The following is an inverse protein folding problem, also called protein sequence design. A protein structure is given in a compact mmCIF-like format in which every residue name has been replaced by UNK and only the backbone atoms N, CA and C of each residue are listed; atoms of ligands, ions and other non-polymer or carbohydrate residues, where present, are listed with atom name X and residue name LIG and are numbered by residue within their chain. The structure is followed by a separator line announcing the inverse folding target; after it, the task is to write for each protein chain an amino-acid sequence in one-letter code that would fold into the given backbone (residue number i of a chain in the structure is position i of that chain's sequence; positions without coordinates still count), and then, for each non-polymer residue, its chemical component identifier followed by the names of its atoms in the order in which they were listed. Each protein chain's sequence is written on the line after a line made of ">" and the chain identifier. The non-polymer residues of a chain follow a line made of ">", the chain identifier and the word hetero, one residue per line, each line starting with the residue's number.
data_IF_294574006245
#
_entry.id   IF_294574006245
#
_cell.length_a   1.000
_cell.length_b   1.000
_cell.length_c   1.000
_cell.angle_alpha   90.00
_cell.angle_beta   90.00
_cell.angle_gamma   90.00
#
_symmetry.space_group_name_H-M   'P 1'
#
loop_
_entity.id
_entity.type
_entity.pdbx_description
1 polymer ?
#
# COMPACT_ATOMS: atom_id res chain seq x y z
N UNK A 1 -18.08 9.09 4.27
CA UNK A 1 -16.86 8.03 3.74
C UNK A 1 -16.50 7.98 5.47
N UNK A 2 -15.94 6.97 5.58
CA UNK A 2 -15.32 6.79 7.22
C UNK A 2 -13.94 8.29 7.23
N UNK A 3 -14.33 8.38 8.41
CA UNK A 3 -13.05 9.73 8.79
C UNK A 3 -11.47 9.46 8.82
N UNK A 4 -11.32 8.13 8.79
CA UNK A 4 -9.78 7.90 8.32
C UNK A 4 -9.69 7.83 6.93
N UNK A 5 -10.03 7.74 6.10
CA UNK A 5 -10.24 7.94 4.63
C UNK A 5 -9.71 9.10 4.17
N UNK A 6 -10.78 9.75 5.16
CA UNK A 6 -10.77 11.83 4.52
C UNK A 6 -9.20 12.36 5.10
N UNK A 7 -8.43 11.55 6.07
CA UNK A 7 -7.47 12.57 6.39
C UNK A 7 -6.59 12.15 5.51
N UNK A 8 -6.53 10.69 5.19
CA UNK A 8 -5.48 10.44 4.02
C UNK A 8 -5.58 11.02 2.54
N UNK A 9 -6.75 11.56 2.42
CA UNK A 9 -6.87 12.00 1.17
C UNK A 9 -6.82 13.63 1.16
N UNK A 10 -6.87 14.21 2.53
CA UNK A 10 -6.68 15.76 2.34
C UNK A 10 -5.23 15.71 1.87
N UNK A 11 -5.09 16.99 2.07
CA UNK A 11 -3.21 17.90 1.90
C UNK A 11 -2.65 17.54 2.83
N UNK A 12 -3.03 17.30 4.22
CA UNK A 12 -2.49 18.08 5.52
C UNK A 12 -1.62 16.45 5.91
N UNK A 13 -0.66 16.43 6.03
CA UNK A 13 0.26 14.85 6.16
C UNK A 13 0.53 14.90 7.85
N UNK A 14 0.24 15.81 8.70
CA UNK A 14 0.45 15.68 10.19
C UNK A 14 -0.38 14.00 10.69
N UNK A 15 -1.39 13.97 10.35
CA UNK A 15 -2.33 12.88 10.64
C UNK A 15 -2.06 11.09 10.07
N UNK A 16 -1.43 11.52 9.29
CA UNK A 16 -1.23 10.41 7.92
C UNK A 16 -0.80 9.37 8.97
N UNK A 17 0.64 9.41 9.34
CA UNK A 17 0.78 8.39 10.10
C UNK A 17 0.33 7.33 11.37
N UNK A 18 -0.49 8.59 11.89
CA UNK A 18 -1.61 8.12 12.89
C UNK A 18 -2.55 7.39 12.20
N UNK A 19 -3.07 7.90 11.15
CA UNK A 19 -5.19 7.63 10.26
C UNK A 19 -4.22 5.97 10.04
N UNK A 20 -2.77 5.65 9.00
CA UNK A 20 -2.28 4.51 8.78
C UNK A 20 -2.01 3.48 9.91
N UNK A 21 -2.07 4.19 10.95
CA UNK A 21 -1.37 2.97 12.13
C UNK A 21 -2.38 2.79 11.99
N UNK A 22 -3.80 3.52 12.96
CA UNK A 22 -4.95 2.82 12.69
C UNK A 22 -5.35 1.92 11.80
N UNK A 23 -5.39 1.93 10.50
CA UNK A 23 -6.06 1.31 9.92
C UNK A 23 -5.14 -0.18 9.93
N UNK A 24 -4.02 0.27 9.94
CA UNK A 24 -3.02 -1.14 10.34
C UNK A 24 -3.87 -2.02 10.72
N UNK A 25 -4.54 -1.47 11.78
CA UNK A 25 -5.28 -2.56 13.16
C UNK A 25 -6.13 -3.49 12.51
N UNK A 26 -7.14 -2.77 11.48
CA UNK A 26 -7.84 -4.28 10.71
C UNK A 26 -7.08 -5.24 10.28
N UNK A 27 -5.87 -5.14 9.96
CA UNK A 27 -5.39 -6.06 9.32
C UNK A 27 -4.42 -7.17 10.35
N UNK A 28 -4.77 -7.15 11.37
CA UNK A 28 -4.07 -8.12 12.69
C UNK A 28 -4.81 -9.69 12.41
N UNK A 29 -3.79 -10.51 12.44
CA UNK A 29 -4.15 -11.61 12.72
C UNK A 29 -5.43 -12.55 11.67
N UNK A 30 -6.20 -13.57 11.92
CA UNK A 30 -6.25 -14.58 10.99
C UNK A 30 -8.03 -14.12 10.07
N UNK A 31 -7.78 -12.87 10.13
CA UNK A 31 -9.26 -12.05 9.29
C UNK A 31 -8.33 -11.33 8.56
N UNK A 32 -6.97 -11.03 8.12
CA UNK A 32 -6.30 -10.33 7.61
C UNK A 32 -7.31 -9.75 6.29
N UNK A 33 -8.18 -10.90 5.22
CA UNK A 33 -8.38 -11.23 4.18
C UNK A 33 -9.86 -9.64 4.41
N UNK A 34 -10.44 -9.63 5.35
CA UNK A 34 -11.21 -9.11 5.55
C UNK A 34 -11.31 -7.58 5.78
N UNK A 35 -9.61 -7.57 6.70
CA UNK A 35 -9.26 -6.41 6.66
C UNK A 35 -8.91 -5.52 5.34
N UNK A 36 -8.11 -6.30 4.53
CA UNK A 36 -8.30 -5.75 2.98
C UNK A 36 -9.32 -5.55 2.36
N UNK A 37 -10.41 -6.32 2.12
CA UNK A 37 -11.66 -6.25 1.99
C UNK A 37 -12.18 -4.79 2.52
N UNK A 38 -11.98 -4.40 3.36
CA UNK A 38 -12.86 -3.66 4.01
C UNK A 38 -11.86 -2.45 3.40
N UNK A 39 -10.56 -1.92 3.54
CA UNK A 39 -9.64 -0.92 3.23
C UNK A 39 -9.99 -0.85 1.21
N UNK A 40 -10.21 -1.75 0.92
CA UNK A 40 -10.58 -1.46 -0.61
C UNK A 40 -12.09 -0.87 -1.07
N UNK A 41 -12.50 -0.88 -0.12
CA UNK A 41 -14.50 -0.99 0.00
C UNK A 41 -13.86 0.51 0.31
N UNK A 42 -13.41 1.03 1.13
CA UNK A 42 -13.51 2.45 1.79
C UNK A 42 -12.42 3.49 1.06
N UNK A 43 -12.21 2.48 -0.25
CA UNK A 43 -11.09 3.84 -0.95
C UNK A 43 -9.51 4.19 -0.59
N UNK A 44 -9.27 3.26 0.31
CA UNK A 44 -8.03 3.64 0.81
C UNK A 44 -6.73 3.37 0.23
N UNK A 45 -6.94 2.44 -1.04
CA UNK A 45 -5.29 1.71 -1.74
C UNK A 45 -4.85 2.89 -2.55
N UNK A 46 -5.57 3.70 -3.23
CA UNK A 46 -5.10 5.11 -3.93
C UNK A 46 -4.76 6.03 -2.59
N UNK A 47 -5.25 6.80 -1.81
CA UNK A 47 -4.30 7.42 -1.05
C UNK A 47 -2.96 6.55 -0.26
N UNK A 48 -3.40 5.55 -0.03
CA UNK A 48 -2.26 4.79 0.40
C UNK A 48 -0.83 5.01 -0.38
N UNK A 49 -1.02 4.32 -1.70
CA UNK A 49 -0.13 4.72 -2.71
C UNK A 49 0.34 6.05 -3.06
N UNK A 50 -0.15 7.15 -3.05
CA UNK A 50 -0.02 8.35 -2.90
C UNK A 50 0.47 9.22 -1.77
N UNK A 51 0.49 8.40 -0.51
CA UNK A 51 1.42 8.70 0.43
C UNK A 51 2.82 8.07 0.31
N UNK A 52 3.06 7.17 -0.07
CA UNK A 52 4.24 6.59 -0.47
C UNK A 52 5.36 7.25 -1.59
N UNK A 53 4.16 7.70 -2.52
CA UNK A 53 4.70 8.31 -3.71
C UNK A 53 5.33 9.98 -3.10
N UNK A 54 4.86 10.79 -2.67
CA UNK A 54 4.82 12.01 -1.65
C UNK A 54 6.33 12.14 -0.77
N UNK A 55 6.26 10.98 -0.10
CA UNK A 55 7.12 10.30 0.71
C UNK A 55 7.95 11.50 1.91
N UNK A 56 6.90 12.26 2.22
CA UNK A 56 6.95 13.55 2.99
C UNK A 56 7.21 12.83 4.50
N UNK A 57 6.96 11.68 4.82
CA UNK A 57 6.90 10.70 6.72
C UNK A 57 7.55 9.54 6.49
N UNK A 58 9.04 9.06 6.52
CA UNK A 58 9.29 7.71 6.43
C UNK A 58 8.30 6.75 7.27
N UNK A 59 8.14 7.11 8.63
CA UNK A 59 7.00 5.88 9.12
C UNK A 59 5.34 5.92 8.38
N UNK A 60 4.92 7.26 7.82
CA UNK A 60 4.44 6.88 6.92
C UNK A 60 4.36 6.17 5.64
N UNK A 61 5.17 6.23 5.08
CA UNK A 61 5.63 5.20 3.98
C UNK A 61 5.69 3.92 4.35
N UNK A 62 6.60 3.71 5.91
CA UNK A 62 6.78 2.20 6.14
C UNK A 62 5.08 1.74 6.28
N UNK A 63 4.50 2.10 7.26
CA UNK A 63 3.31 1.22 7.36
C UNK A 63 2.31 1.45 6.07
N UNK A 64 2.75 2.47 5.07
CA UNK A 64 1.78 2.47 3.59
C UNK A 64 2.18 0.81 2.99
N UNK A 65 3.44 0.60 3.08
CA UNK A 65 4.15 -0.59 2.79
C UNK A 65 3.76 -1.47 3.59
N UNK A 66 3.63 -1.87 4.69
CA UNK A 66 2.75 -2.85 5.14
C UNK A 66 1.52 -3.31 4.92
N UNK A 67 0.54 -1.90 5.14
CA UNK A 67 -0.80 -2.07 4.19
C UNK A 67 -0.83 -2.85 2.94
N UNK A 68 0.19 -2.21 2.30
CA UNK A 68 0.02 -2.59 0.79
C UNK A 68 0.73 -4.07 0.45
N UNK A 69 1.84 -4.64 1.16
CA UNK A 69 1.99 -5.91 1.12
C UNK A 69 0.66 -7.01 1.62
N UNK A 70 0.27 -6.53 2.80
CA UNK A 70 -0.86 -7.21 3.01
C UNK A 70 -2.51 -7.23 1.99
N UNK A 71 -2.75 -6.18 1.38
CA UNK A 71 -3.56 -6.20 0.32
C UNK A 71 -3.66 -6.84 -0.56
N UNK A 72 -2.06 -7.07 -1.66
CA UNK A 72 -1.64 -7.25 -2.64
C UNK A 72 -1.80 -8.92 -2.61
N UNK A 73 -1.42 -9.59 -1.23
CA UNK A 73 -1.85 -11.06 -0.95
C UNK A 73 -3.31 -11.58 -1.82
N UNK A 74 -4.27 -10.46 -1.62
CA UNK A 74 -5.35 -10.68 -2.62
C UNK A 74 -4.93 -10.61 -4.45
N UNK A 75 -5.03 -11.62 -5.57
CA UNK A 75 -5.03 -11.47 -6.80
C UNK A 75 -5.02 -10.04 -7.47
N UNK A 76 -7.16 -10.17 -7.02
CA UNK A 76 -7.87 -9.09 -7.49
C UNK A 76 -7.55 -7.55 -7.06
N UNK A 77 -7.04 -7.68 -5.99
CA UNK A 77 -6.00 -6.30 -5.86
C UNK A 77 -4.94 -5.62 -6.47
N UNK A 78 -4.18 -6.89 -6.53
CA UNK A 78 -3.09 -6.72 -7.00
C UNK A 78 -3.30 -6.56 -8.79
N UNK A 79 -4.11 -7.13 -9.68
CA UNK A 79 -4.93 -6.86 -10.82
C UNK A 79 -5.03 -4.75 -11.39
N UNK A 80 -5.90 -4.99 -9.55
CA UNK A 80 -6.42 -3.30 -9.95
C UNK A 80 -5.75 -2.34 -9.91
N UNK A 81 -4.79 -2.66 -8.33
CA UNK A 81 -3.89 -1.62 -8.34
C UNK A 81 -2.28 -1.53 -8.58
N UNK A 82 -1.89 -2.90 -8.92
CA UNK A 82 -0.37 -3.16 -9.31
C UNK A 82 0.45 -2.37 -9.94
N UNK A 83 -0.05 -2.41 -11.53
CA UNK A 83 0.20 -1.09 -12.60
C UNK A 83 1.20 0.61 -11.56
N UNK A 84 -0.62 0.66 -11.42
CA UNK A 84 0.21 2.30 -10.48
C UNK A 84 0.77 1.97 -9.10
N UNK A 85 0.78 0.92 -8.07
CA UNK A 85 1.59 0.82 -7.06
C UNK A 85 3.48 0.55 -7.65
N UNK A 86 3.39 -0.55 -8.76
CA UNK A 86 4.46 -0.52 -9.45
C UNK A 86 5.76 0.32 -9.96
N UNK A 87 4.97 1.47 -10.30
CA UNK A 87 5.32 3.01 -10.95
C UNK A 87 6.09 3.28 -8.81
N UNK A 88 5.39 3.44 -8.41
CA UNK A 88 6.12 4.27 -7.48
C UNK A 88 6.85 3.78 -6.74
N UNK A 89 6.92 1.93 -6.57
CA UNK A 89 7.90 1.22 -5.89
C UNK A 89 8.90 1.23 -6.46
N UNK A 90 9.35 1.27 -8.00
CA UNK A 90 10.24 1.09 -8.27
C UNK A 90 10.94 2.93 -8.50
N UNK A 91 10.13 3.81 -8.27
CA UNK A 91 11.11 5.22 -7.98
C UNK A 91 11.33 5.00 -6.58
N UNK A 92 10.86 4.44 -5.59
CA UNK A 92 11.17 4.62 -4.18
C UNK A 92 12.89 3.03 -4.11
N UNK A 93 12.91 2.62 -4.89
CA UNK A 93 14.15 1.95 -5.22
C UNK A 93 15.26 2.31 -5.28
N UNK A 94 14.69 3.14 -6.61
CA UNK A 94 15.77 4.28 -7.65
C UNK A 94 16.27 5.24 -6.47
N UNK A 95 15.24 6.00 -5.90
CA UNK A 95 15.62 7.60 -5.10
C UNK A 95 15.14 7.26 -3.83
N UNK A 96 14.41 6.45 -3.34
CA UNK A 96 13.88 6.95 -1.94
C UNK A 96 15.01 6.21 -0.79
N UNK A 97 14.45 6.37 0.27
CA UNK A 97 15.31 6.15 1.32
C UNK A 97 15.90 4.39 1.33
N UNK A 98 16.97 4.08 1.64
CA UNK A 98 17.34 3.18 1.80
C UNK A 98 16.80 2.08 2.30
N UNK A 99 16.22 2.39 4.00
CA UNK A 99 15.73 1.39 4.57
C UNK A 99 14.46 0.94 4.40
N UNK A 100 13.82 1.63 3.25
CA UNK A 100 12.48 1.11 2.61
C UNK A 100 12.65 -0.10 1.70
N UNK A 101 14.18 0.12 0.87
CA UNK A 101 14.06 -0.34 -0.55
C UNK A 101 14.09 -2.39 -0.09
N UNK A 102 14.21 -2.89 1.22
CA UNK A 102 14.25 -4.05 0.92
C UNK A 102 12.38 -5.01 1.37
N UNK A 103 12.03 -3.97 1.98
CA UNK A 103 10.44 -3.94 2.01
C UNK A 103 10.02 -3.76 0.67
N UNK A 104 10.17 -2.86 -0.18
CA UNK A 104 9.69 -2.30 -1.86
C UNK A 104 10.28 -3.69 -2.47
N UNK A 105 11.13 -4.29 -2.57
CA UNK A 105 11.76 -5.10 -3.61
C UNK A 105 10.57 -6.17 -3.44
N UNK A 106 10.58 -6.83 -1.92
CA UNK A 106 9.80 -8.24 -1.50
C UNK A 106 8.49 -7.77 -2.34
N UNK A 107 7.73 -6.48 -1.87
CA UNK A 107 6.42 -5.93 -3.01
C UNK A 107 6.66 -6.09 -4.07
N UNK A 108 7.66 -5.48 -4.58
CA UNK A 108 7.50 -5.73 -6.62
C UNK A 108 7.73 -7.08 -6.72
N UNK A 109 8.18 -7.80 -6.48
CA UNK A 109 8.64 -9.61 -6.77
C UNK A 109 7.40 -9.99 -6.55
N UNK A 110 6.20 -9.14 -5.33
CA UNK A 110 4.63 -10.14 -5.41
C UNK A 110 4.12 -9.40 -6.61
N UNK A 111 3.97 -8.28 -7.11
CA UNK A 111 3.36 -8.03 -8.40
C UNK A 111 3.66 -8.77 -9.58
N UNK A 112 5.25 -8.68 -9.90
CA UNK A 112 5.70 -9.70 -11.23
C UNK A 112 4.93 -10.72 -11.16
N UNK A 113 4.96 -11.42 -9.86
CA UNK A 113 4.65 -13.30 -9.69
C UNK A 113 3.25 -12.79 -10.80
N UNK A 114 2.46 -12.15 -10.51
CA UNK A 114 1.02 -11.98 -10.97
C UNK A 114 1.15 -11.77 -12.58
N UNK A 115 2.27 -10.79 -13.16
CA UNK A 115 2.67 -10.67 -14.46
C UNK A 115 3.36 -11.75 -15.53
N UNK A 116 3.82 -12.36 -14.58
CA UNK A 116 4.62 -13.80 -14.96
C UNK A 116 3.30 -14.97 -15.21
N UNK A 117 2.32 -14.94 -14.35
CA UNK A 117 0.87 -16.10 -14.64
C UNK A 117 -0.38 -15.19 -15.51
N UNK A 118 -0.41 -14.08 -16.08
CA UNK A 118 -0.78 -13.68 -16.97
C UNK A 118 -0.76 -14.16 -18.23
N UNK A 119 0.88 -14.58 -18.64
CA UNK A 119 1.60 -14.51 -19.65
C UNK A 119 0.81 -15.61 -19.75
N UNK A 120 0.84 -16.65 -19.71
CA UNK A 120 0.47 -18.19 -19.85
C UNK A 120 -1.24 -18.39 -20.08
N UNK A 121 -2.02 -17.74 -19.99
CA UNK A 121 -3.22 -17.59 -20.48
C UNK A 121 -3.82 -16.78 -21.52
#
# INVERSE_FOLDING_TARGET
>A
MPPLVQILQGNERAADEAALSCLATLQQDEIWENGSNLLVKMSCVQPIIKILEEGISLKAQEKSLWLLEKIFRVEAYRVEYGEYAQVVLIDIVQNGDSLLKPTVAKLLAQLELLQQQSSYF
#
